data_IF_255959416354
#
_entry.id   IF_255959416354
#
_cell.length_a   1.000
_cell.length_b   1.000
_cell.length_c   1.000
_cell.angle_alpha   90.00
_cell.angle_beta   90.00
_cell.angle_gamma   90.00
#
_symmetry.space_group_name_H-M   'P 1'
#
loop_
_entity.id
_entity.type
_entity.pdbx_description
1 polymer ?
#
# COMPACT_ATOMS: atom_id res chain seq x y z
N UNK A 1 -18.82 43.95 -22.36
CA UNK A 1 -18.46 42.92 -21.76
C UNK A 1 -18.67 42.12 -22.92
N UNK A 2 -17.76 41.75 -24.12
CA UNK A 2 -17.72 41.04 -25.17
C UNK A 2 -17.27 40.00 -24.33
N UNK A 3 -17.96 39.04 -24.12
CA UNK A 3 -18.06 37.73 -24.31
C UNK A 3 -17.63 36.79 -25.27
N UNK A 4 -16.49 36.48 -25.64
CA UNK A 4 -16.29 36.06 -26.97
C UNK A 4 -16.89 34.52 -26.55
N UNK A 5 -17.56 33.68 -27.97
CA UNK A 5 -18.20 33.17 -27.89
C UNK A 5 -17.52 32.15 -27.98
N UNK A 6 -16.26 32.31 -28.46
CA UNK A 6 -15.19 31.16 -28.80
C UNK A 6 -14.30 30.62 -28.03
N UNK A 7 -14.13 31.90 -26.70
CA UNK A 7 -13.49 31.69 -25.66
C UNK A 7 -14.61 30.47 -24.74
N UNK A 8 -15.81 31.00 -24.78
CA UNK A 8 -17.01 30.04 -24.09
C UNK A 8 -16.73 28.73 -24.23
N UNK A 9 -16.68 28.34 -25.80
CA UNK A 9 -16.80 26.85 -26.78
C UNK A 9 -15.67 26.80 -26.13
N UNK A 10 -14.28 26.92 -25.94
CA UNK A 10 -12.94 26.42 -25.83
C UNK A 10 -13.02 25.99 -24.34
N UNK A 11 -13.77 26.76 -23.49
CA UNK A 11 -13.64 26.88 -21.71
C UNK A 11 -14.56 25.41 -21.72
N UNK A 12 -15.50 25.43 -22.52
CA UNK A 12 -16.39 24.26 -22.63
C UNK A 12 -15.65 22.38 -22.88
N UNK A 13 -14.66 22.56 -23.69
CA UNK A 13 -13.79 21.61 -24.29
C UNK A 13 -12.94 21.45 -23.27
N UNK A 14 -12.03 22.34 -22.72
CA UNK A 14 -11.06 22.06 -21.76
C UNK A 14 -11.45 21.84 -20.61
N UNK A 15 -12.94 22.09 -20.18
CA UNK A 15 -13.92 21.54 -18.71
C UNK A 15 -13.88 19.72 -19.25
N UNK A 16 -14.63 19.64 -20.46
CA UNK A 16 -15.01 18.00 -20.44
C UNK A 16 -13.45 17.62 -20.66
N UNK A 17 -12.71 17.70 -21.29
CA UNK A 17 -11.21 17.04 -21.12
C UNK A 17 -11.02 17.39 -19.60
N UNK A 18 -10.73 17.88 -18.64
CA UNK A 18 -10.49 18.33 -17.18
C UNK A 18 -10.84 16.63 -16.51
N UNK A 19 -12.32 17.03 -16.95
CA UNK A 19 -13.43 16.19 -16.34
C UNK A 19 -13.18 14.65 -16.62
N UNK A 20 -12.83 14.56 -17.74
CA UNK A 20 -12.48 13.09 -18.05
C UNK A 20 -11.35 13.03 -17.60
N UNK A 21 -9.81 13.68 -17.17
CA UNK A 21 -8.85 13.25 -17.12
C UNK A 21 -8.77 12.95 -15.08
N UNK A 22 -9.83 14.09 -14.80
CA UNK A 22 -9.87 13.73 -13.31
C UNK A 22 -10.63 12.38 -13.11
N UNK A 23 -11.23 11.63 -13.81
CA UNK A 23 -11.95 10.42 -13.77
C UNK A 23 -11.13 9.31 -13.94
N UNK A 24 -10.17 9.29 -14.66
CA UNK A 24 -9.26 8.57 -15.49
C UNK A 24 -8.33 8.39 -14.16
N UNK A 25 -7.81 9.55 -13.53
CA UNK A 25 -7.22 9.90 -12.41
C UNK A 25 -7.52 8.87 -10.92
N UNK A 26 -8.69 9.20 -10.62
CA UNK A 26 -9.84 8.64 -9.75
C UNK A 26 -9.78 7.23 -9.80
N UNK A 27 -9.89 6.61 -11.03
CA UNK A 27 -10.08 5.15 -11.40
C UNK A 27 -8.69 4.82 -10.85
N UNK A 28 -7.51 5.01 -11.46
CA UNK A 28 -6.38 4.70 -11.74
C UNK A 28 -5.62 4.96 -10.06
N UNK A 29 -5.61 5.61 -9.14
CA UNK A 29 -5.65 5.53 -7.85
C UNK A 29 -6.21 4.41 -6.88
N UNK A 30 -7.91 4.68 -7.41
CA UNK A 30 -8.36 3.03 -6.60
C UNK A 30 -7.79 1.83 -7.17
N UNK A 31 -7.08 2.11 -8.50
CA UNK A 31 -6.93 1.09 -8.40
C UNK A 31 -5.07 0.20 -7.78
N UNK A 32 -4.31 1.89 -8.06
CA UNK A 32 -3.08 1.41 -7.36
C UNK A 32 -3.16 1.15 -5.76
N UNK A 33 -3.92 2.07 -5.10
CA UNK A 33 -4.27 1.52 -3.60
C UNK A 33 -4.75 0.02 -3.27
N UNK A 34 -5.47 -0.84 -4.18
CA UNK A 34 -5.51 -2.03 -4.48
C UNK A 34 -4.13 -2.77 -4.17
N UNK A 35 -3.14 -2.51 -5.29
CA UNK A 35 -2.21 -3.24 -6.08
C UNK A 35 -1.36 -3.04 -4.86
N UNK A 36 -1.39 -1.56 -3.76
CA UNK A 36 -0.43 -1.66 -2.72
C UNK A 36 -0.68 -2.49 -1.97
N UNK A 37 -1.85 -2.94 -1.29
CA UNK A 37 -2.35 -3.80 -0.14
C UNK A 37 -1.99 -5.38 -0.47
N UNK A 38 -2.33 -5.59 -2.02
CA UNK A 38 -2.12 -6.77 -2.27
C UNK A 38 -0.35 -7.26 -2.32
N UNK A 39 0.38 -6.23 -2.92
CA UNK A 39 1.85 -6.55 -2.70
C UNK A 39 2.58 -5.87 -1.46
N UNK A 40 1.47 -5.66 -0.48
CA UNK A 40 1.79 -5.78 1.12
C UNK A 40 1.74 -7.58 1.52
N UNK A 41 0.69 -7.26 1.25
CA UNK A 41 0.44 -9.52 1.14
C UNK A 41 1.46 -9.83 0.70
N UNK A 42 1.91 -10.22 -0.34
CA UNK A 42 2.42 -11.40 -1.30
C UNK A 42 4.07 -10.65 -0.45
N UNK A 43 4.36 -10.00 -0.05
CA UNK A 43 5.96 -9.62 0.08
C UNK A 43 6.04 -9.94 1.64
N UNK A 44 5.10 -9.30 2.48
CA UNK A 44 5.43 -9.67 3.98
C UNK A 44 3.96 -10.87 4.34
N UNK A 45 3.36 -11.11 4.35
CA UNK A 45 2.57 -11.89 4.73
C UNK A 45 2.98 -13.36 4.64
N UNK A 46 3.60 -13.82 3.33
CA UNK A 46 4.01 -15.45 3.51
C UNK A 46 5.44 -15.72 3.03
N UNK A 47 6.28 -14.76 3.44
CA UNK A 47 7.58 -14.88 3.17
C UNK A 47 8.88 -14.38 4.23
N UNK A 48 8.46 -14.64 5.53
CA UNK A 48 9.44 -14.00 6.72
C UNK A 48 9.72 -15.12 6.89
N UNK A 49 9.56 -16.21 6.33
CA UNK A 49 10.60 -17.25 6.54
C UNK A 49 10.84 -18.20 5.42
N UNK A 50 11.68 -17.45 4.59
CA UNK A 50 12.52 -18.22 3.55
C UNK A 50 13.95 -18.37 3.81
N UNK A 51 13.68 -19.81 4.01
CA UNK A 51 14.88 -20.28 4.46
C UNK A 51 15.95 -20.15 2.89
N UNK A 52 16.99 -19.58 2.93
CA UNK A 52 17.59 -19.05 1.89
C UNK A 52 19.08 -20.54 2.56
N UNK A 53 18.68 -21.84 1.79
CA UNK A 53 20.05 -22.75 1.74
C UNK A 53 20.82 -22.31 0.85
N UNK A 54 21.76 -21.79 1.29
CA UNK A 54 23.43 -21.03 0.78
C UNK A 54 23.88 -22.76 1.34
N UNK A 55 24.78 -23.36 0.51
CA UNK A 55 25.45 -24.41 0.64
C UNK A 55 26.39 -24.74 1.87
N UNK A 56 26.40 -24.24 3.03
CA UNK A 56 26.95 -24.00 4.33
C UNK A 56 25.94 -23.51 5.50
N UNK A 57 24.79 -23.76 5.22
CA UNK A 57 24.10 -23.86 6.73
C UNK A 57 22.53 -23.57 6.40
N UNK A 58 21.75 -23.63 7.06
CA UNK A 58 20.61 -22.42 6.95
C UNK A 58 20.54 -21.60 7.63
N UNK A 59 20.70 -20.72 6.89
CA UNK A 59 20.40 -19.00 7.33
C UNK A 59 19.08 -18.43 6.75
N UNK A 60 17.89 -17.87 8.33
CA UNK A 60 17.13 -17.70 7.91
C UNK A 60 16.96 -16.09 7.21
N UNK A 61 16.56 -15.81 6.22
CA UNK A 61 16.48 -14.60 5.60
C UNK A 61 15.12 -13.56 5.98
N UNK A 62 15.14 -13.42 7.15
CA UNK A 62 14.08 -12.91 8.19
C UNK A 62 14.20 -11.23 8.05
N UNK A 63 14.97 -10.42 7.57
CA UNK A 63 14.67 -8.92 7.50
C UNK A 63 13.98 -8.34 6.09
N UNK A 64 12.90 -7.81 6.85
CA UNK A 64 12.00 -6.97 5.49
C UNK A 64 12.21 -5.08 6.15
N UNK A 65 11.71 -4.26 5.35
CA UNK A 65 11.46 -3.00 5.23
C UNK A 65 10.66 -2.62 6.70
N UNK A 66 9.63 -3.47 7.40
CA UNK A 66 8.54 -3.35 8.57
C UNK A 66 9.43 -3.46 9.85
N UNK A 67 10.12 -4.25 9.58
CA UNK A 67 11.26 -5.13 10.81
C UNK A 67 12.60 -4.84 10.90
N UNK A 68 12.86 -4.54 9.77
CA UNK A 68 14.72 -4.26 9.44
C UNK A 68 15.35 -5.00 9.10
N UNK A 69 16.91 -5.03 8.73
CA UNK A 69 17.31 -5.95 8.06
C UNK A 69 18.39 -6.28 9.13
N UNK A 70 18.58 -6.18 10.43
CA UNK A 70 19.94 -6.21 11.46
C UNK A 70 20.22 -7.81 11.31
N UNK A 71 19.04 -8.70 10.56
CA UNK A 71 19.67 -10.24 10.87
C UNK A 71 20.51 -10.51 9.72
N UNK A 72 21.09 -9.33 9.09
CA UNK A 72 22.34 -10.21 8.08
C UNK A 72 23.60 -9.50 8.85
N UNK A 73 23.86 -9.40 10.08
CA UNK A 73 25.01 -8.59 10.38
C UNK A 73 25.73 -9.18 11.64
N UNK A 74 24.72 -10.32 12.37
CA UNK A 74 25.01 -10.89 13.70
C UNK A 74 25.04 -12.62 13.19
N UNK A 75 25.98 -13.15 13.33
CA UNK A 75 25.80 -14.59 14.10
C UNK A 75 25.90 -14.34 15.30
N UNK A 76 24.42 -15.34 16.02
CA UNK A 76 24.42 -15.79 16.92
C UNK A 76 23.38 -14.82 18.06
N UNK A 77 22.95 -15.30 18.12
CA UNK A 77 21.63 -14.81 19.61
C UNK A 77 20.73 -13.54 19.93
N UNK A 78 19.77 -13.64 19.41
CA UNK A 78 18.64 -12.57 19.65
C UNK A 78 17.18 -12.48 19.31
N UNK A 79 16.30 -13.18 20.30
CA UNK A 79 14.83 -13.24 20.29
C UNK A 79 14.34 -12.95 19.22
N UNK A 80 14.03 -14.57 18.13
CA UNK A 80 13.40 -14.49 17.10
C UNK A 80 11.93 -14.18 17.42
N UNK A 81 11.43 -12.70 17.77
CA UNK A 81 10.34 -12.65 17.83
C UNK A 81 9.53 -12.42 16.33
N UNK A 82 8.93 -14.07 16.41
CA UNK A 82 8.22 -14.19 15.00
C UNK A 82 6.97 -13.62 14.98
N UNK A 83 7.15 -12.00 14.98
CA UNK A 83 5.74 -11.62 14.80
C UNK A 83 4.93 -11.72 13.53
N UNK A 84 4.06 -12.20 13.29
CA UNK A 84 3.48 -12.71 12.45
C UNK A 84 3.01 -11.34 11.91
N UNK A 85 2.83 -11.23 10.22
CA UNK A 85 3.18 -9.77 10.26
C UNK A 85 1.26 -9.53 9.88
N UNK A 86 1.05 -8.71 10.89
CA UNK A 86 -0.23 -7.40 11.34
C UNK A 86 -0.86 -6.89 9.86
N UNK A 87 -1.96 -6.46 10.46
CA UNK A 87 -2.46 -4.81 9.41
C UNK A 87 -1.75 -3.71 10.10
N UNK A 88 -1.51 -4.10 11.52
CA UNK A 88 -0.58 -3.00 12.10
C UNK A 88 0.51 -2.62 11.07
N UNK A 89 1.35 -3.81 10.58
CA UNK A 89 2.59 -3.80 9.79
C UNK A 89 2.53 -3.39 8.26
N UNK A 90 1.48 -2.65 7.71
CA UNK A 90 0.99 -2.37 6.34
C UNK A 90 1.33 -0.89 6.44
N UNK A 91 2.78 -0.21 6.36
CA UNK A 91 3.05 0.63 6.78
C UNK A 91 2.35 1.87 5.25
N UNK A 92 2.55 0.92 4.01
CA UNK A 92 1.96 1.54 3.00
C UNK A 92 0.60 1.91 2.22
N UNK A 93 0.04 0.92 2.61
CA UNK A 93 -1.52 0.89 2.88
C UNK A 93 -2.16 2.33 4.12
N UNK A 94 -1.54 2.07 5.50
CA UNK A 94 -2.13 2.95 6.05
C UNK A 94 -0.81 4.73 5.91
N UNK A 95 -0.73 4.40 5.16
CA UNK A 95 -0.12 5.96 4.34
C UNK A 95 -1.04 6.85 3.96
N UNK A 96 -2.23 6.24 3.66
CA UNK A 96 -3.43 6.37 2.75
C UNK A 96 -4.50 6.81 3.59
N UNK A 97 -5.20 7.92 3.93
CA UNK A 97 -6.16 8.63 4.91
C UNK A 97 -7.50 7.95 4.43
N UNK A 98 -7.32 7.60 3.16
CA UNK A 98 -8.86 6.89 2.62
C UNK A 98 -8.77 5.73 3.02
N UNK A 99 -7.45 4.81 3.03
CA UNK A 99 -7.89 3.13 3.25
C UNK A 99 -8.12 3.25 4.84
N UNK A 100 -7.24 4.78 5.69
CA UNK A 100 -7.68 4.24 7.37
C UNK A 100 -8.98 4.66 7.65
N UNK A 101 -9.84 5.87 6.46
CA UNK A 101 -11.30 5.52 7.02
C UNK A 101 -11.98 4.50 6.88
N UNK A 102 -12.09 3.74 5.86
CA UNK A 102 -12.50 2.59 4.85
C UNK A 102 -12.49 1.46 5.90
N UNK A 103 -11.20 1.61 6.78
CA UNK A 103 -10.80 0.50 7.89
C UNK A 103 -11.52 0.91 8.81
N UNK A 104 -11.86 1.81 9.09
CA UNK A 104 -12.28 2.58 10.56
C UNK A 104 -14.05 2.19 10.11
N UNK A 105 -14.22 2.43 9.39
CA UNK A 105 -16.05 1.62 9.02
C UNK A 105 -16.26 0.59 8.89
N UNK A 106 -15.58 -0.58 8.61
CA UNK A 106 -15.51 -1.68 8.35
C UNK A 106 -14.99 -2.41 9.85
N UNK A 107 -14.63 -1.70 10.57
CA UNK A 107 -14.80 -1.70 12.41
C UNK A 107 -16.23 -1.26 13.13
N UNK A 108 -16.13 -0.40 12.27
CA UNK A 108 -17.78 0.24 13.04
C UNK A 108 -18.52 -0.98 12.67
N UNK A 109 -18.80 -1.31 11.76
CA UNK A 109 -19.56 -2.02 11.22
C UNK A 109 -19.70 -3.84 11.63
N UNK A 110 -18.41 -4.11 12.29
CA UNK A 110 -18.83 -5.24 13.00
C UNK A 110 -19.20 -4.74 14.58
N UNK A 111 -19.22 -4.00 14.68
CA UNK A 111 -19.42 -4.14 16.19
C UNK A 111 -21.36 -3.75 16.39
N UNK A 112 -22.27 -3.71 15.42
CA UNK A 112 -23.32 -3.22 15.17
C UNK A 112 -24.27 -5.01 15.12
N UNK A 113 -23.36 -5.74 14.67
CA UNK A 113 -24.18 -7.08 14.94
C UNK A 113 -23.68 -7.77 16.04
#
# INVERSE_FOLDING_TARGET
MDDDPKAYEKLKEDLKKSLQEQKELEDEFDRLQQEIYDKETEYFAGKSSGTVSMGFGKTSCGGNIIKGFDAFNKSHHGHESSSHFTNDDRLFSLSSAVFIKQLRQEDLQDHIE
#
